data_IF_170335790385
#
_entry.id   IF_170335790385
#
_cell.length_a   1.000
_cell.length_b   1.000
_cell.length_c   1.000
_cell.angle_alpha   90.00
_cell.angle_beta   90.00
_cell.angle_gamma   90.00
#
_symmetry.space_group_name_H-M   'P 1'
#
loop_
_entity.id
_entity.type
_entity.pdbx_description
1 polymer ?
#
# COMPACT_ATOMS: atom_id res chain seq x y z
N UNK A 1 7.58 -0.41 -12.49
CA UNK A 1 6.51 -0.68 -11.78
C UNK A 1 5.80 -2.25 -12.61
N UNK A 2 5.58 -3.15 -12.27
CA UNK A 2 5.51 -4.66 -12.56
C UNK A 2 4.06 -4.53 -11.78
N UNK A 3 3.66 -4.19 -11.25
CA UNK A 3 2.04 -4.31 -10.49
C UNK A 3 0.81 -3.92 -11.62
N UNK A 4 -0.29 -4.65 -11.30
CA UNK A 4 -1.07 -4.21 -12.40
C UNK A 4 -1.50 -2.94 -12.15
N UNK A 5 -1.35 -2.00 -13.15
CA UNK A 5 -1.60 -0.72 -12.55
C UNK A 5 -3.19 -0.45 -12.73
N UNK A 6 -4.13 -0.91 -13.06
CA UNK A 6 -5.60 -0.91 -13.13
C UNK A 6 -5.89 -0.81 -11.55
N UNK A 7 -5.41 -1.95 -11.26
CA UNK A 7 -5.65 -2.34 -9.71
C UNK A 7 -5.58 -1.62 -8.87
N UNK A 8 -4.12 -0.92 -8.83
CA UNK A 8 -2.98 -0.08 -8.14
C UNK A 8 -4.18 1.65 -7.95
N UNK A 9 -4.27 1.96 -9.37
CA UNK A 9 -5.18 2.93 -9.60
C UNK A 9 -6.54 2.89 -9.11
N UNK A 10 -7.48 1.99 -8.89
CA UNK A 10 -8.78 1.70 -8.35
C UNK A 10 -8.68 1.56 -6.83
N UNK A 11 -7.71 0.93 -6.25
CA UNK A 11 -7.85 1.24 -5.24
C UNK A 11 -7.21 2.97 -4.33
N UNK A 12 -6.02 3.45 -5.45
CA UNK A 12 -6.02 4.88 -4.86
C UNK A 12 -6.87 5.67 -5.23
N UNK A 13 -7.94 5.70 -6.28
CA UNK A 13 -9.09 5.83 -6.21
C UNK A 13 -10.13 6.26 -5.63
N UNK A 14 -10.47 4.76 -4.96
CA UNK A 14 -11.27 4.66 -4.00
C UNK A 14 -10.62 5.30 -2.18
N UNK A 15 -9.63 5.06 -2.20
CA UNK A 15 -9.10 6.14 -0.92
C UNK A 15 -8.96 7.41 -1.24
N UNK A 16 -8.79 7.87 -2.18
CA UNK A 16 -8.73 9.82 -2.59
C UNK A 16 -10.56 9.72 -2.03
N UNK A 17 -11.42 9.36 -2.60
CA UNK A 17 -12.59 9.49 -2.82
C UNK A 17 -13.27 9.35 -0.64
N UNK A 18 -12.79 8.31 0.06
CA UNK A 18 -12.79 8.15 1.59
C UNK A 18 -12.19 9.41 1.97
N UNK A 19 -10.98 9.73 1.58
CA UNK A 19 -10.28 10.78 2.20
C UNK A 19 -11.51 11.83 2.17
N UNK A 20 -12.10 12.37 0.81
CA UNK A 20 -12.57 13.49 0.34
C UNK A 20 -13.96 13.90 1.39
N UNK A 21 -14.43 12.21 2.00
CA UNK A 21 -15.25 11.91 2.75
C UNK A 21 -15.09 12.38 4.17
N UNK A 22 -14.39 11.90 4.53
CA UNK A 22 -13.43 12.15 5.82
C UNK A 22 -13.64 13.75 5.53
N UNK A 23 -12.82 14.42 4.97
CA UNK A 23 -12.52 15.73 4.77
C UNK A 23 -14.06 16.16 4.72
N UNK A 24 -15.37 16.17 4.47
CA UNK A 24 -16.47 16.63 4.90
C UNK A 24 -17.36 16.46 6.38
N UNK A 25 -16.58 14.97 6.62
CA UNK A 25 -17.51 14.67 7.82
C UNK A 25 -16.49 15.85 9.04
N UNK A 26 -15.46 16.37 8.72
CA UNK A 26 -14.63 17.59 9.75
C UNK A 26 -15.25 18.61 9.25
N UNK A 27 -15.59 19.18 8.19
CA UNK A 27 -15.68 20.11 7.66
C UNK A 27 -17.47 20.54 8.56
N UNK A 28 -18.45 19.30 8.39
CA UNK A 28 -19.52 19.29 9.15
C UNK A 28 -19.60 18.72 10.94
N UNK A 29 -18.25 19.14 11.96
CA UNK A 29 -18.13 18.90 12.77
C UNK A 29 -18.69 17.37 13.59
N UNK A 30 -18.67 16.36 12.61
CA UNK A 30 -18.98 15.15 13.00
C UNK A 30 -18.06 14.56 14.21
N UNK A 31 -18.83 13.60 15.10
CA UNK A 31 -18.55 12.89 16.01
C UNK A 31 -16.84 12.41 15.68
N UNK A 32 -15.84 12.31 16.76
CA UNK A 32 -14.52 12.35 16.17
C UNK A 32 -13.87 11.04 16.12
N UNK A 33 -15.13 10.15 16.72
CA UNK A 33 -14.64 8.59 16.73
C UNK A 33 -14.98 7.53 15.24
N UNK A 34 -16.13 8.39 14.68
CA UNK A 34 -16.36 8.07 13.85
C UNK A 34 -15.67 8.35 12.50
N UNK A 35 -15.18 9.94 12.79
CA UNK A 35 -13.66 10.41 11.85
C UNK A 35 -12.49 9.43 12.27
N UNK A 36 -11.96 8.96 13.13
CA UNK A 36 -11.32 8.17 13.44
C UNK A 36 -11.64 6.37 12.83
N UNK A 37 -12.47 6.26 13.25
CA UNK A 37 -12.96 4.86 12.15
C UNK A 37 -12.74 4.88 10.59
N UNK A 38 -13.15 6.38 10.85
CA UNK A 38 -12.64 6.31 8.79
C UNK A 38 -11.00 6.66 8.48
N UNK A 39 -10.62 7.30 9.16
CA UNK A 39 -9.28 7.15 9.25
C UNK A 39 -8.56 5.92 8.69
N UNK A 40 -9.16 5.14 10.24
CA UNK A 40 -8.49 3.79 9.93
C UNK A 40 -8.78 2.97 8.58
N UNK A 41 -10.07 2.96 8.30
CA UNK A 41 -10.50 2.47 6.71
C UNK A 41 -9.38 3.17 5.73
N UNK A 42 -9.64 3.98 5.39
CA UNK A 42 -8.35 4.30 5.02
C UNK A 42 -6.86 4.15 4.87
N UNK A 43 -6.25 3.76 6.11
CA UNK A 43 -4.81 3.42 6.04
C UNK A 43 -4.59 1.97 5.90
N UNK A 44 -6.24 1.11 6.41
CA UNK A 44 -6.12 -0.60 5.59
C UNK A 44 -6.26 -0.60 4.24
N UNK A 45 -6.97 -0.07 3.53
CA UNK A 45 -6.68 0.81 2.31
C UNK A 45 -5.34 0.60 1.58
N UNK A 46 -4.63 1.68 2.27
CA UNK A 46 -3.03 2.01 1.76
C UNK A 46 -2.19 1.09 2.13
N UNK A 47 -2.40 0.12 3.75
CA UNK A 47 -1.50 -1.01 3.66
C UNK A 47 -1.94 -1.29 2.41
N UNK A 48 -3.55 -2.22 1.88
CA UNK A 48 -3.73 -3.16 0.73
C UNK A 48 -3.01 -2.51 -0.75
N UNK A 49 -2.93 -1.39 -0.74
CA UNK A 49 -2.85 -0.87 -1.73
C UNK A 49 -1.10 -1.26 -2.03
N UNK A 50 -0.21 -0.74 -1.29
CA UNK A 50 0.71 -0.92 -0.77
C UNK A 50 1.36 -2.95 -1.31
N UNK A 51 0.79 -3.33 -0.36
CA UNK A 51 1.05 -4.98 -0.25
C UNK A 51 1.01 -5.34 -1.63
N UNK A 52 -0.18 -5.13 -2.85
CA UNK A 52 0.06 -4.76 -4.43
C UNK A 52 0.81 -4.65 -5.01
N UNK A 53 1.57 -3.50 -4.73
CA UNK A 53 2.71 -3.00 -5.36
C UNK A 53 4.14 -3.61 -4.95
N UNK A 54 4.13 -4.05 -3.77
CA UNK A 54 5.38 -4.64 -3.05
C UNK A 54 5.36 -6.43 -3.95
N UNK A 55 3.85 -6.92 -3.22
CA UNK A 55 3.93 -8.65 -4.08
C UNK A 55 4.64 -8.46 -5.23
N UNK A 56 3.87 -7.19 -6.87
CA UNK A 56 4.26 -7.28 -7.30
C UNK A 56 5.77 -6.73 -7.90
N UNK A 57 6.14 -6.18 -7.46
CA UNK A 57 7.74 -6.39 -7.26
C UNK A 57 8.64 -7.24 -6.95
N UNK A 58 8.10 -7.71 -5.39
CA UNK A 58 9.25 -8.96 -5.02
C UNK A 58 8.87 -10.49 -6.15
N UNK A 59 8.00 -10.45 -6.52
CA UNK A 59 7.75 -11.51 -7.83
C UNK A 59 8.71 -11.24 -8.64
N UNK A 60 8.62 -10.08 -9.34
CA UNK A 60 9.80 -9.49 -10.50
C UNK A 60 11.23 -10.22 -10.26
N UNK A 61 11.44 -9.38 -8.82
CA UNK A 61 12.16 -9.15 -8.33
C UNK A 61 13.38 -10.99 -8.08
N UNK A 62 12.61 -11.38 -7.56
CA UNK A 62 12.85 -12.66 -7.46
C UNK A 62 13.05 -13.71 -8.80
N UNK A 63 11.82 -13.72 -9.82
CA UNK A 63 12.62 -13.92 -11.07
C UNK A 63 13.11 -13.55 -11.87
N UNK A 64 13.89 -12.11 -11.77
CA UNK A 64 14.97 -11.43 -12.42
C UNK A 64 16.25 -11.85 -11.56
N UNK A 65 16.59 -11.90 -10.60
CA UNK A 65 17.85 -12.71 -10.02
C UNK A 65 17.98 -14.12 -10.06
N UNK A 66 16.96 -14.69 -9.95
CA UNK A 66 17.40 -15.99 -10.20
C UNK A 66 18.04 -17.06 -11.42
N UNK A 67 18.56 -15.71 -12.59
CA UNK A 67 19.09 -15.78 -13.87
C UNK A 67 20.58 -15.17 -13.76
N UNK A 68 21.12 -14.60 -12.40
CA UNK A 68 21.77 -13.41 -12.87
C UNK A 68 22.66 -13.49 -11.54
N UNK A 69 22.42 -14.46 -10.51
CA UNK A 69 23.43 -14.71 -9.59
C UNK A 69 23.78 -13.83 -8.33
N UNK A 70 23.41 -13.01 -8.05
CA UNK A 70 23.14 -12.00 -6.72
C UNK A 70 21.99 -12.25 -6.25
N UNK A 71 21.92 -12.92 -5.32
CA UNK A 71 20.52 -13.60 -4.82
C UNK A 71 20.46 -12.65 -3.15
N UNK A 72 21.55 -12.40 -2.64
CA UNK A 72 21.98 -11.97 -1.17
C UNK A 72 21.53 -10.55 -1.10
N UNK A 73 22.00 -9.88 -2.08
CA UNK A 73 21.98 -8.26 -2.05
C UNK A 73 20.07 -8.32 -2.58
N UNK A 74 19.90 -8.58 -3.33
CA UNK A 74 18.30 -8.96 -3.41
C UNK A 74 17.25 -9.18 -2.35
N UNK A 75 17.58 -10.32 -1.50
CA UNK A 75 17.40 -10.67 -0.36
C UNK A 75 17.09 -9.35 1.02
N UNK A 76 18.40 -8.65 1.28
CA UNK A 76 18.70 -7.78 1.85
C UNK A 76 17.77 -6.76 1.47
N UNK A 77 17.33 -6.21 0.58
CA UNK A 77 16.31 -5.51 -0.24
C UNK A 77 15.24 -5.75 0.45
N UNK A 78 14.87 -7.12 0.18
CA UNK A 78 13.77 -7.61 0.52
C UNK A 78 13.25 -7.47 2.64
N UNK A 79 14.49 -8.17 3.37
CA UNK A 79 14.32 -7.61 4.43
C UNK A 79 14.46 -6.32 4.79
N UNK A 80 15.09 -5.62 4.17
CA UNK A 80 14.81 -4.20 4.70
C UNK A 80 13.31 -3.43 4.44
N UNK A 81 12.44 -4.12 3.24
CA UNK A 81 11.11 -3.59 3.22
C UNK A 81 10.13 -4.34 3.52
N UNK A 82 10.63 -5.44 4.13
CA UNK A 82 9.56 -6.06 4.98
C UNK A 82 9.37 -5.58 6.33
N UNK A 83 10.70 -4.71 6.79
CA UNK A 83 10.83 -4.04 8.11
C UNK A 83 10.35 -2.99 8.46
N UNK A 84 10.15 -1.89 7.01
CA UNK A 84 9.76 -1.40 7.07
C UNK A 84 7.74 -1.46 7.04
N UNK A 85 7.87 -2.90 6.51
CA UNK A 85 6.01 -2.75 6.75
C UNK A 85 5.44 -3.34 8.14
N UNK A 86 6.20 -3.62 9.03
CA UNK A 86 5.93 -4.13 9.96
C UNK A 86 5.63 -3.11 11.35
N UNK A 87 6.08 -1.69 10.88
CA UNK A 87 6.12 -1.03 11.98
C UNK A 87 4.44 -0.08 11.83
#
# INVERSE_FOLDING_TARGET
MKADKTEVLLLLKTAKGHIEGIMRMVEDDRYCMDISNQIFAVEALMRKTNNVVLKAHLLSCVRDTAKNGDVDKKIDELVSLFNTLMK
#
